data_IF_060997511665
#
_entry.id   IF_060997511665
#
_cell.length_a   1.000
_cell.length_b   1.000
_cell.length_c   1.000
_cell.angle_alpha   90.00
_cell.angle_beta   90.00
_cell.angle_gamma   90.00
#
_symmetry.space_group_name_H-M   'P 1'
#
loop_
_entity.id
_entity.type
_entity.pdbx_description
1 polymer ?
#
# COMPACT_ATOMS: atom_id res chain seq x y z
N UNK A 1 11.00 -4.16 9.63
CA UNK A 1 9.75 -4.43 9.49
C UNK A 1 8.52 -3.41 10.05
N UNK A 2 8.05 -2.73 10.26
CA UNK A 2 7.17 -2.07 10.57
C UNK A 2 5.18 -2.72 10.54
N UNK A 3 5.02 -3.05 12.09
CA UNK A 3 4.01 -3.27 11.65
C UNK A 3 2.72 -2.94 12.80
N UNK A 4 1.73 -2.80 12.69
CA UNK A 4 0.48 -1.60 13.54
C UNK A 4 -0.29 -1.30 12.87
N UNK A 5 -1.26 -1.13 13.80
CA UNK A 5 -3.07 -0.60 13.41
C UNK A 5 -2.66 0.74 12.44
N UNK A 6 -3.99 1.19 11.90
CA UNK A 6 -3.81 2.45 11.07
C UNK A 6 -3.85 3.75 11.75
N UNK A 7 -2.89 4.59 11.76
CA UNK A 7 -2.78 5.92 12.78
C UNK A 7 -2.27 5.60 14.03
N UNK A 8 -1.16 4.43 14.08
CA UNK A 8 -0.61 3.99 15.26
C UNK A 8 1.04 5.19 15.03
N UNK A 9 1.33 5.98 14.53
CA UNK A 9 2.97 6.15 14.27
C UNK A 9 3.68 5.46 13.36
N UNK A 10 3.35 4.61 12.58
CA UNK A 10 4.13 3.35 12.00
C UNK A 10 4.77 4.51 10.61
N UNK A 11 4.34 5.23 10.12
CA UNK A 11 4.88 6.01 9.01
C UNK A 11 5.71 7.53 9.75
N UNK A 12 5.94 7.70 10.98
CA UNK A 12 5.97 8.74 12.37
C UNK A 12 7.63 8.32 12.52
N UNK A 13 7.55 6.70 12.75
CA UNK A 13 8.90 6.21 12.68
C UNK A 13 9.63 5.62 11.73
N UNK A 14 9.13 5.60 10.64
CA UNK A 14 10.31 5.89 9.48
C UNK A 14 10.91 7.08 9.17
N UNK A 15 10.08 8.28 9.68
CA UNK A 15 10.63 9.82 8.83
C UNK A 15 11.86 9.75 9.86
N UNK A 16 11.75 9.04 11.21
CA UNK A 16 12.48 9.17 12.60
C UNK A 16 13.77 8.05 11.96
N UNK A 17 13.57 7.42 11.46
CA UNK A 17 14.85 6.66 10.81
C UNK A 17 15.45 6.88 9.83
N UNK A 18 14.78 7.75 9.00
CA UNK A 18 15.04 8.72 7.76
C UNK A 18 15.74 9.49 8.25
N UNK A 19 15.36 10.40 9.14
CA UNK A 19 15.96 11.90 9.83
C UNK A 19 17.74 11.45 10.63
N UNK A 20 17.10 10.27 10.86
CA UNK A 20 19.02 9.91 11.82
C UNK A 20 19.89 9.18 10.89
N UNK A 21 19.12 8.82 9.65
CA UNK A 21 20.17 8.26 8.48
C UNK A 21 20.40 6.44 8.55
N UNK A 22 19.27 6.03 9.36
CA UNK A 22 19.36 4.92 10.41
C UNK A 22 19.33 3.69 8.95
N UNK A 23 18.61 4.23 8.06
CA UNK A 23 18.45 3.31 6.85
C UNK A 23 18.81 3.72 5.40
N UNK A 24 18.81 2.77 4.78
CA UNK A 24 19.60 3.32 3.17
C UNK A 24 18.21 3.15 2.43
N UNK A 25 17.26 2.52 2.46
CA UNK A 25 15.79 2.44 1.78
C UNK A 25 14.92 2.89 2.90
N UNK A 26 13.50 3.23 2.46
CA UNK A 26 12.45 3.44 2.74
C UNK A 26 11.31 2.99 1.41
N UNK A 27 10.44 1.73 2.13
CA UNK A 27 9.63 0.67 1.20
C UNK A 27 8.25 0.97 2.23
N UNK A 28 7.61 1.40 1.42
CA UNK A 28 5.99 2.02 1.56
C UNK A 28 5.43 0.57 1.00
N UNK A 29 4.50 -0.39 1.80
CA UNK A 29 3.83 -1.19 1.43
C UNK A 29 2.58 -1.06 2.09
N UNK A 30 2.12 0.09 2.18
CA UNK A 30 0.62 0.53 2.83
C UNK A 30 -0.06 0.82 1.47
N UNK A 31 -0.72 -0.46 0.67
CA UNK A 31 -1.63 -0.05 -0.55
C UNK A 31 -2.40 0.74 -0.59
N UNK A 32 -3.22 1.23 0.65
CA UNK A 32 -4.29 1.62 0.67
C UNK A 32 -3.95 3.61 1.02
N UNK A 33 -2.65 3.74 1.06
CA UNK A 33 -2.36 5.46 1.73
C UNK A 33 -1.11 5.18 1.47
N UNK A 34 -0.35 5.05 0.25
CA UNK A 34 1.03 4.90 -0.12
C UNK A 34 1.60 6.53 -0.27
N UNK A 35 2.75 6.40 0.56
CA UNK A 35 3.50 7.77 0.71
C UNK A 35 4.29 8.11 -0.25
N UNK A 36 4.82 7.35 -1.12
CA UNK A 36 5.68 7.17 -2.32
C UNK A 36 5.20 7.64 -3.73
N UNK A 37 3.83 6.62 -3.62
CA UNK A 37 3.39 6.83 -4.98
C UNK A 37 2.27 7.00 -4.72
N UNK A 38 1.12 5.87 -6.12
CA UNK A 38 -0.10 6.27 -5.77
C UNK A 38 -0.55 4.85 -5.15
N UNK A 39 -1.64 4.91 -4.53
CA UNK A 39 -2.66 3.67 -3.93
C UNK A 39 -2.76 2.89 -4.79
N UNK A 40 -2.67 1.34 -4.23
CA UNK A 40 -2.74 -0.14 -5.19
C UNK A 40 -0.93 -0.05 -5.55
N UNK A 41 0.12 0.68 -5.21
CA UNK A 41 1.01 0.12 -5.42
C UNK A 41 1.64 -0.30 -3.96
N UNK A 42 3.05 -0.82 -4.04
CA UNK A 42 4.28 -1.17 -3.31
C UNK A 42 5.60 -0.11 -4.05
N UNK A 43 6.44 0.79 -3.06
CA UNK A 43 6.78 1.70 -3.79
C UNK A 43 8.53 1.37 -2.90
N UNK A 44 9.52 1.57 -3.51
CA UNK A 44 10.75 1.98 -2.66
C UNK A 44 10.94 3.01 -3.21
N UNK A 45 11.89 3.56 -2.31
CA UNK A 45 13.32 4.53 -2.40
C UNK A 45 14.44 4.95 -1.48
N UNK A 46 14.91 5.71 -2.20
CA UNK A 46 16.47 5.97 -1.41
C UNK A 46 16.29 6.77 -0.28
N UNK A 47 16.71 6.37 0.97
CA UNK A 47 16.18 7.46 2.10
C UNK A 47 16.80 8.70 2.01
N UNK A 48 18.10 8.71 1.13
CA UNK A 48 18.63 10.32 0.98
C UNK A 48 17.77 10.94 0.35
N UNK A 49 16.73 10.60 -0.66
CA UNK A 49 15.83 10.77 -1.12
C UNK A 49 14.56 11.50 -0.67
N UNK A 50 14.50 10.73 0.15
CA UNK A 50 12.91 10.86 1.06
C UNK A 50 12.98 11.92 1.72
N UNK A 51 11.47 12.94 1.73
CA UNK A 51 11.44 13.89 1.92
C UNK A 51 10.20 13.91 3.35
N UNK A 52 11.11 14.39 4.47
CA UNK A 52 10.29 13.49 5.98
C UNK A 52 8.98 15.00 5.89
N UNK A 53 9.03 15.96 5.32
CA UNK A 53 8.36 17.10 5.26
C UNK A 53 7.12 16.52 4.45
N UNK A 54 7.37 16.04 3.54
CA UNK A 54 5.86 15.96 2.38
C UNK A 54 5.41 14.45 3.10
N UNK A 55 3.84 14.60 2.83
CA UNK A 55 3.46 13.30 3.08
C UNK A 55 3.03 12.50 2.01
N UNK A 56 3.39 13.42 0.14
CA UNK A 56 2.96 12.45 -0.44
C UNK A 56 4.03 12.62 -1.41
N UNK A 57 5.25 11.61 -2.03
CA UNK A 57 6.04 12.09 -2.48
C UNK A 57 6.35 12.43 -4.05
N UNK A 58 5.82 11.32 -4.68
CA UNK A 58 4.94 10.68 -5.46
C UNK A 58 6.64 10.83 -6.77
N UNK A 59 7.60 10.26 -5.63
CA UNK A 59 8.88 9.59 -5.95
C UNK A 59 9.13 7.73 -5.79
N UNK A 60 9.70 7.40 -6.37
CA UNK A 60 10.22 6.02 -5.91
C UNK A 60 11.57 5.77 -6.73
N UNK A 61 12.44 4.68 -6.18
CA UNK A 61 13.43 4.02 -6.99
C UNK A 61 12.72 2.96 -7.62
N UNK A 62 11.99 2.15 -7.15
CA UNK A 62 11.88 0.55 -7.92
C UNK A 62 10.08 0.62 -7.21
N UNK A 63 9.03 0.07 -8.20
CA UNK A 63 7.54 0.30 -8.06
C UNK A 63 7.14 -1.06 -8.10
N UNK A 64 5.90 -1.89 -7.43
CA UNK A 64 5.43 -3.10 -7.54
C UNK A 64 4.05 -2.85 -7.56
N UNK A 65 2.94 -3.14 -8.92
CA UNK A 65 2.23 -2.91 -8.95
C UNK A 65 1.20 -4.29 -8.34
N UNK A 66 -0.04 -3.90 -7.15
CA UNK A 66 -0.73 -4.76 -6.06
C UNK A 66 -2.33 -4.76 -6.91
N UNK A 67 -2.81 -3.40 -7.45
CA UNK A 67 -4.06 -3.22 -7.99
C UNK A 67 -4.98 -2.81 -6.83
N UNK A 68 -5.31 -3.16 -5.65
CA UNK A 68 -6.06 -2.93 -4.54
C UNK A 68 -5.40 -2.19 -4.06
N UNK A 69 -6.39 -1.56 -3.03
CA UNK A 69 -6.62 -0.51 -1.62
C UNK A 69 -6.14 -1.26 -0.65
N UNK A 70 -6.27 -2.15 -0.05
CA UNK A 70 -6.19 -3.23 0.99
C UNK A 70 -5.66 -4.24 0.56
N UNK A 71 -4.30 -5.18 1.66
CA UNK A 71 -3.94 -6.38 1.03
C UNK A 71 -4.91 -7.59 1.46
N UNK A 72 -6.06 -7.37 2.04
CA UNK A 72 -7.03 -8.65 1.92
C UNK A 72 -7.78 -8.71 0.84
N UNK A 73 -7.43 -8.31 -0.08
CA UNK A 73 -8.16 -8.96 -1.49
C UNK A 73 -7.23 -9.54 -2.00
N UNK A 74 -5.74 -10.17 -1.61
CA UNK A 74 -4.50 -10.97 -2.18
C UNK A 74 -3.33 -10.99 -1.25
N UNK A 75 -3.75 -11.48 -0.16
CA UNK A 75 -2.63 -11.04 1.29
C UNK A 75 -1.40 -11.72 0.82
N UNK A 76 -1.45 -13.28 -0.30
CA UNK A 76 -0.02 -13.49 -0.34
C UNK A 76 0.76 -13.04 -1.38
N UNK A 77 -0.28 -12.55 -2.83
CA UNK A 77 0.73 -11.50 -4.02
C UNK A 77 1.43 -10.04 -2.91
N UNK A 78 0.86 -9.49 -1.90
CA UNK A 78 1.20 -8.68 -1.21
C UNK A 78 2.04 -8.75 -0.88
N UNK A 79 2.61 -9.97 0.17
CA UNK A 79 3.73 -10.20 0.44
C UNK A 79 4.95 -10.84 -0.02
N UNK A 80 4.79 -11.14 -1.46
CA UNK A 80 5.53 -11.65 -2.34
C UNK A 80 6.19 -10.20 -3.11
N UNK A 81 5.75 -9.18 -3.47
CA UNK A 81 5.73 -8.16 -3.94
C UNK A 81 6.81 -7.20 -2.83
N UNK A 82 6.25 -7.40 -1.42
CA UNK A 82 7.13 -6.95 -0.28
C UNK A 82 8.04 -7.41 -0.59
N UNK A 83 8.26 -8.76 -0.12
CA UNK A 83 9.90 -9.37 -0.48
C UNK A 83 10.88 -9.34 -1.68
N UNK A 84 9.67 -9.08 -3.19
CA UNK A 84 10.45 -8.74 -3.87
C UNK A 84 10.99 -7.67 -3.78
N UNK A 85 10.70 -6.36 -3.32
CA UNK A 85 11.20 -4.61 -3.66
C UNK A 85 11.63 -4.49 -2.30
N UNK A 86 12.12 -5.16 -1.72
CA UNK A 86 13.14 -5.45 -0.29
C UNK A 86 14.58 -5.78 -0.57
N UNK A 87 15.38 -4.61 -0.17
CA UNK A 87 16.52 -4.73 -0.59
C UNK A 87 17.75 -3.92 0.64
N UNK A 88 18.72 -4.83 0.66
CA UNK A 88 19.58 -3.97 1.69
C UNK A 88 18.97 -3.66 3.03
N UNK A 89 19.34 -2.25 3.81
CA UNK A 89 19.24 -2.20 4.44
C UNK A 89 18.03 -1.11 4.74
N UNK A 90 16.71 -1.69 4.84
CA UNK A 90 15.70 -1.07 4.48
C UNK A 90 14.88 -1.25 6.02
N UNK A 91 13.58 0.06 5.69
CA UNK A 91 12.97 0.14 6.19
C UNK A 91 11.45 -0.15 5.78
N UNK A 92 10.24 -1.07 6.23
CA UNK A 92 9.12 -1.01 5.40
C UNK A 92 7.96 -0.57 6.46
N UNK A 93 7.32 0.49 5.76
CA UNK A 93 5.98 0.59 6.48
C UNK A 93 5.06 -0.03 6.23
N UNK A 94 4.37 -1.02 6.12
CA UNK A 94 3.03 -2.01 6.31
C UNK A 94 1.91 -0.86 6.57
N UNK A 95 0.51 -1.52 5.93
CA UNK A 95 -0.56 -1.03 6.10
C UNK A 95 -0.94 -1.27 7.46
N UNK A 96 -2.11 -0.97 7.59
CA UNK A 96 -2.95 -0.98 9.23
C UNK A 96 -3.76 -2.22 9.17
N UNK A 97 -3.62 -3.50 8.07
CA UNK A 97 -5.25 -4.09 8.30
C UNK A 97 -4.47 -5.10 9.38
N UNK A 98 -5.01 -5.20 10.60
CA UNK A 98 -4.17 -6.21 11.39
C UNK A 98 -5.64 -6.95 12.71
N UNK A 99 -6.80 -6.55 12.14
CA UNK A 99 -7.97 -7.03 12.69
C UNK A 99 -8.34 -8.38 12.27
N UNK A 100 -8.39 -9.45 12.78
CA UNK A 100 -8.35 -10.99 12.95
C UNK A 100 -7.82 -11.63 12.05
N UNK A 101 -8.45 -12.84 12.12
CA UNK A 101 -6.84 -14.28 12.18
C UNK A 101 -6.45 -14.06 10.24
N UNK A 102 -7.09 -13.53 9.35
CA UNK A 102 -6.76 -13.53 8.37
C UNK A 102 -5.35 -12.60 8.71
N UNK A 103 -5.55 -10.96 8.68
CA UNK A 103 -4.47 -9.99 8.29
C UNK A 103 -3.47 -10.15 9.68
N UNK A 104 -3.59 -11.03 10.46
CA UNK A 104 -2.34 -11.49 11.83
C UNK A 104 -1.67 -12.67 10.92
N UNK A 105 -1.97 -13.60 10.02
CA UNK A 105 -1.52 -14.84 9.11
C UNK A 105 -0.66 -14.17 8.26
N UNK A 106 -0.95 -13.11 7.92
CA UNK A 106 -0.41 -12.09 6.77
C UNK A 106 0.61 -11.65 6.95
N UNK A 107 0.94 -10.74 8.75
CA UNK A 107 1.61 -10.43 8.85
C UNK A 107 3.11 -11.03 9.43
N UNK A 108 2.66 -12.97 9.77
CA UNK A 108 3.81 -13.87 10.17
C UNK A 108 4.38 -14.15 8.50
N UNK A 109 2.83 -14.07 7.38
CA UNK A 109 3.79 -14.90 5.85
C UNK A 109 4.69 -13.39 5.73
N UNK A 110 4.41 -11.85 5.86
CA UNK A 110 5.41 -11.32 5.72
C UNK A 110 6.96 -11.17 6.27
N UNK A 111 6.55 -11.63 7.40
CA UNK A 111 7.55 -11.57 8.39
C UNK A 111 8.64 -13.07 7.65
N UNK A 112 7.80 -13.94 7.44
CA UNK A 112 8.75 -15.11 6.78
C UNK A 112 9.56 -14.92 5.78
N UNK A 113 8.42 -14.45 4.53
CA UNK A 113 8.88 -14.11 3.04
C UNK A 113 10.07 -13.02 3.35
N UNK A 114 10.18 -11.87 3.84
CA UNK A 114 11.11 -10.54 4.13
C UNK A 114 12.36 -11.31 4.89
N UNK A 115 12.37 -11.84 5.79
CA UNK A 115 13.12 -12.30 7.14
C UNK A 115 13.92 -11.37 7.65
N UNK A 116 12.96 -10.42 7.93
CA UNK A 116 13.90 -8.66 8.32
C UNK A 116 14.33 -9.05 9.90
N UNK A 117 15.58 -8.38 9.98
CA UNK A 117 16.35 -8.11 11.52
C UNK A 117 15.47 -7.64 12.64
N UNK A 118 14.72 -6.87 12.04
CA UNK A 118 13.98 -6.04 13.51
C UNK A 118 12.64 -6.01 12.80
N UNK A 119 11.55 -6.82 13.54
CA UNK A 119 9.86 -6.76 13.60
C UNK A 119 9.66 -5.76 14.92
N UNK A 120 9.22 -4.58 14.32
CA UNK A 120 9.17 -3.30 15.17
C UNK A 120 7.53 -3.39 15.22
N UNK A 121 6.18 -3.20 16.01
CA UNK A 121 4.90 -3.04 16.23
C UNK A 121 4.76 -1.89 17.39
N UNK A 122 3.51 -1.14 17.07
CA UNK A 122 2.94 -0.27 17.29
C UNK A 122 1.85 -0.83 18.21
N UNK A 123 1.74 -1.46 18.52
CA UNK A 123 0.52 -2.74 19.28
C UNK A 123 0.92 -3.90 20.63
N UNK A 124 0.13 -3.51 21.49
CA UNK A 124 0.78 -4.48 22.51
C UNK A 124 0.20 -5.95 22.20
N UNK A 125 -0.64 -5.72 21.61
CA UNK A 125 -1.22 -6.98 21.05
C UNK A 125 -0.42 -7.88 20.25
N UNK A 126 -0.34 -7.26 19.20
CA UNK A 126 0.51 -7.76 18.14
C UNK A 126 1.90 -8.05 18.48
N UNK A 127 2.47 -7.46 19.38
CA UNK A 127 3.46 -7.47 20.36
C UNK A 127 3.76 -9.15 20.84
N UNK A 128 2.39 -9.37 21.60
CA UNK A 128 2.21 -10.52 22.34
C UNK A 128 2.03 -11.70 21.75
N UNK A 129 0.95 -11.52 20.59
CA UNK A 129 0.89 -12.55 19.03
C UNK A 129 2.01 -13.04 18.61
N UNK A 130 3.01 -12.06 18.28
CA UNK A 130 4.13 -12.54 17.62
C UNK A 130 5.48 -13.04 18.59
N UNK A 131 5.26 -12.57 19.49
CA UNK A 131 6.10 -13.47 21.34
C UNK A 131 5.65 -14.74 21.47
N UNK A 132 4.24 -15.02 21.32
CA UNK A 132 4.06 -16.53 21.75
C UNK A 132 4.20 -17.39 20.20
N UNK A 133 4.52 -17.31 19.04
CA UNK A 133 5.15 -17.62 18.21
C UNK A 133 6.94 -17.85 18.22
N UNK A 134 7.12 -17.35 19.34
CA UNK A 134 8.73 -17.26 19.23
C UNK A 134 9.54 -16.33 18.42
N UNK A 135 9.04 -14.88 18.23
CA UNK A 135 9.32 -14.01 17.29
C UNK A 135 10.23 -13.21 18.95
N UNK A 136 10.73 -12.20 18.04
CA UNK A 136 10.92 -11.13 19.23
C UNK A 136 11.17 -9.91 18.59
N UNK A 137 9.50 -9.26 18.82
CA UNK A 137 9.45 -8.21 18.45
C UNK A 137 9.98 -6.72 19.09
N UNK A 138 9.94 -5.63 18.85
CA UNK A 138 10.12 -4.20 19.71
C UNK A 138 8.83 -3.62 19.47
N UNK A 139 8.52 -3.05 20.97
CA UNK A 139 7.20 -2.70 21.31
C UNK A 139 7.48 -1.03 20.86
N UNK A 140 7.36 -0.33 19.98
CA UNK A 140 7.09 1.18 20.29
C UNK A 140 5.91 1.43 20.37
N UNK A 141 5.78 2.79 21.35
CA UNK A 141 5.19 3.29 22.07
C UNK A 141 5.10 4.93 21.16
N UNK A 142 4.40 5.10 20.46
CA UNK A 142 3.77 6.16 19.87
C UNK A 142 3.75 7.35 20.55
N UNK A 143 4.20 8.86 20.31
CA UNK A 143 3.34 9.73 21.07
C UNK A 143 1.99 10.17 20.55
N UNK A 144 1.21 10.21 22.04
CA UNK A 144 -0.27 10.71 22.40
C UNK A 144 -0.90 11.58 20.78
N UNK A 145 -0.37 11.87 20.64
CA UNK A 145 -0.38 13.45 19.53
C UNK A 145 -0.58 12.81 17.85
N UNK A 146 -0.42 11.90 17.94
CA UNK A 146 -0.63 11.23 16.45
C UNK A 146 -2.34 12.05 15.83
N UNK A 147 -2.06 12.37 15.09
CA UNK A 147 -3.68 12.57 14.55
C UNK A 147 -4.19 11.61 13.75
N UNK A 148 -5.66 11.16 14.56
CA UNK A 148 -6.03 9.75 14.08
C UNK A 148 -6.99 10.26 12.59
N UNK A 149 -6.96 9.44 11.58
CA UNK A 149 -7.55 10.22 10.47
C UNK A 149 -8.68 9.35 9.81
N UNK A 150 -9.74 10.31 9.73
CA UNK A 150 -11.10 9.32 9.35
C UNK A 150 -11.17 8.92 7.71
N UNK A 151 -12.04 8.15 7.75
CA UNK A 151 -12.06 7.15 6.54
C UNK A 151 -12.71 8.27 5.02
N UNK A 152 -12.70 9.48 5.44
CA UNK A 152 -13.57 10.28 4.41
C UNK A 152 -12.05 10.94 4.17
N UNK A 153 -11.44 11.29 4.90
CA UNK A 153 -9.62 11.78 4.44
C UNK A 153 -8.78 11.14 4.17
N UNK A 154 -9.16 9.66 4.44
CA UNK A 154 -8.49 8.58 3.78
C UNK A 154 -8.56 8.41 2.11
N UNK A 155 -10.37 8.79 1.82
CA UNK A 155 -10.55 8.39 0.83
C UNK A 155 -10.52 10.04 -0.36
N UNK A 156 -10.70 11.08 0.60
CA UNK A 156 -10.37 12.18 -0.30
C UNK A 156 -8.64 12.28 -0.30
N UNK A 157 -7.27 11.59 0.15
CA UNK A 157 -6.39 12.03 0.07
C UNK A 157 -6.10 10.69 -1.26
N UNK A 158 -6.30 9.71 -1.47
CA UNK A 158 -6.40 8.83 -2.55
C UNK A 158 -6.77 9.45 -3.95
N UNK A 159 -8.00 10.35 -3.68
CA UNK A 159 -8.59 10.95 -4.69
C UNK A 159 -7.49 11.74 -5.25
N UNK A 160 -6.96 12.37 -4.44
CA UNK A 160 -6.29 13.53 -4.86
C UNK A 160 -4.77 13.17 -5.67
N UNK A 161 -3.91 12.14 -4.93
CA UNK A 161 -3.10 11.24 -5.51
C UNK A 161 -3.29 11.23 -6.58
N UNK A 162 -4.47 10.43 -7.45
CA UNK A 162 -4.91 10.16 -8.51
C UNK A 162 -4.97 11.23 -9.44
N UNK A 163 -6.10 12.27 -8.66
CA UNK A 163 -5.79 13.20 -9.47
C UNK A 163 -5.03 13.80 -10.24
N UNK A 164 -4.11 14.06 -9.08
CA UNK A 164 -2.51 15.07 -9.94
C UNK A 164 -1.81 13.84 -10.46
N UNK A 165 -2.07 12.83 -10.65
CA UNK A 165 -0.99 12.00 -11.23
C UNK A 165 -1.56 11.82 -12.70
N UNK A 166 -2.68 11.86 -12.64
CA UNK A 166 -4.13 11.69 -13.91
C UNK A 166 -4.11 13.11 -14.79
N UNK A 167 -4.00 13.96 -13.78
CA UNK A 167 -3.82 15.99 -14.59
C UNK A 167 -3.69 15.62 -16.17
N UNK A 168 -3.05 15.36 -16.93
CA UNK A 168 -1.99 15.45 -18.32
C UNK A 168 -2.26 14.09 -18.77
N UNK A 169 -2.81 12.96 -18.18
CA UNK A 169 -3.60 12.29 -19.06
C UNK A 169 -3.68 12.10 -20.25
N UNK A 170 -3.94 11.47 -21.32
CA UNK A 170 -5.00 11.12 -22.51
C UNK A 170 -5.89 10.24 -22.28
N UNK A 171 -7.83 10.54 -22.69
CA UNK A 171 -8.71 9.54 -22.63
C UNK A 171 -8.19 8.11 -23.71
N UNK A 172 -8.35 7.64 -23.60
CA UNK A 172 -8.18 5.94 -23.92
C UNK A 172 -9.20 5.45 -24.40
N UNK A 173 -9.57 4.84 -25.61
CA UNK A 173 -10.39 3.68 -25.78
C UNK A 173 -10.53 2.61 -25.57
N UNK A 174 -10.94 1.99 -24.66
CA UNK A 174 -10.29 0.62 -24.40
C UNK A 174 -11.33 -0.68 -25.08
N UNK A 175 -12.32 -0.14 -25.99
CA UNK A 175 -13.02 -1.01 -26.48
C UNK A 175 -12.80 -2.32 -27.60
N UNK A 176 -11.36 -2.35 -27.41
CA UNK A 176 -10.25 -3.34 -28.35
C UNK A 176 -9.19 -4.01 -27.53
N UNK A 177 -9.09 -3.88 -26.09
CA UNK A 177 -8.32 -4.13 -25.30
C UNK A 177 -9.27 -5.70 -24.37
N UNK A 178 -8.21 -6.37 -24.47
CA UNK A 178 -8.36 -7.28 -23.84
C UNK A 178 -8.84 -7.60 -21.63
N UNK A 179 -10.26 -7.28 -21.12
CA UNK A 179 -10.37 -7.11 -20.04
C UNK A 179 -10.08 -8.25 -19.57
N UNK A 180 -9.72 -8.95 -18.17
CA UNK A 180 -9.29 -9.41 -16.91
C UNK A 180 -10.59 -9.65 -16.45
N UNK A 181 -11.36 -10.01 -16.72
CA UNK A 181 -12.74 -10.54 -15.63
C UNK A 181 -14.10 -11.45 -16.64
N UNK A 182 -14.70 -11.88 -15.93
CA UNK A 182 -16.47 -11.95 -16.82
C UNK A 182 -17.40 -10.91 -17.10
N UNK A 183 -17.14 -10.99 -18.27
CA UNK A 183 -18.52 -10.33 -18.70
C UNK A 183 -19.84 -10.69 -18.50
N UNK A 184 -20.40 -9.85 -17.77
CA UNK A 184 -22.07 -9.97 -17.33
C UNK A 184 -22.78 -9.75 -18.28
N UNK A 185 -22.58 -9.52 -19.47
CA UNK A 185 -23.23 -8.64 -20.35
C UNK A 185 -23.87 -7.01 -20.53
N UNK A 186 -24.27 -6.35 -21.33
CA UNK A 186 -24.83 -4.99 -21.87
C UNK A 186 -23.01 -3.91 -20.63
N UNK A 187 -22.23 -4.25 -21.13
CA UNK A 187 -21.03 -3.36 -20.47
C UNK A 187 -21.06 -3.50 -18.73
N UNK A 188 -21.28 -4.61 -18.25
CA UNK A 188 -21.07 -5.39 -17.15
C UNK A 188 -19.91 -6.24 -16.97
N UNK A 189 -18.89 -5.97 -16.37
CA UNK A 189 -17.55 -6.63 -15.96
C UNK A 189 -17.38 -6.81 -14.30
N UNK A 190 -17.17 -8.18 -13.95
CA UNK A 190 -16.94 -8.94 -12.39
C UNK A 190 -15.30 -8.93 -12.77
N UNK A 191 -14.66 -7.97 -12.29
CA UNK A 191 -13.68 -7.84 -11.71
C UNK A 191 -13.50 -7.99 -10.24
N UNK A 192 -12.13 -9.36 -9.98
CA UNK A 192 -11.64 -9.19 -8.63
C UNK A 192 -12.76 -8.69 -7.65
N UNK A 193 -14.63 -9.55 -7.45
CA UNK A 193 -15.16 -9.60 -6.72
C UNK A 193 -15.84 -8.17 -6.51
N UNK A 194 -16.33 -7.24 -7.67
CA UNK A 194 -16.65 -6.28 -7.86
C UNK A 194 -17.13 -5.95 -9.33
N UNK A 195 -18.64 -5.40 -9.21
CA UNK A 195 -19.09 -5.25 -10.43
C UNK A 195 -18.97 -4.12 -11.17
N UNK A 196 -18.20 -3.80 -12.17
CA UNK A 196 -17.78 -2.57 -12.85
C UNK A 196 -18.68 -2.72 -14.25
N UNK A 197 -19.18 -1.30 -14.58
CA UNK A 197 -20.27 -0.87 -15.93
C UNK A 197 -18.89 -0.45 -16.58
N UNK A 198 -18.65 -0.82 -17.98
CA UNK A 198 -17.80 -0.44 -18.97
C UNK A 198 -18.60 0.36 -20.20
N UNK A 199 -18.86 1.69 -20.32
CA UNK A 199 -20.29 2.33 -20.97
C UNK A 199 -19.13 1.94 -22.65
N UNK A 200 -19.93 2.18 -23.86
CA UNK A 200 -19.26 2.09 -25.21
C UNK A 200 -19.21 3.25 -25.36
N UNK A 201 -17.46 3.64 -25.61
CA UNK A 201 -16.60 4.65 -25.69
C UNK A 201 -16.41 5.78 -24.65
N UNK A 202 -16.55 4.99 -23.46
CA UNK A 202 -16.68 5.98 -22.52
C UNK A 202 -15.38 5.98 -22.34
N UNK A 203 -14.84 7.10 -21.28
CA UNK A 203 -13.54 7.34 -21.11
C UNK A 203 -13.30 6.62 -19.43
N UNK A 204 -12.35 5.71 -19.86
CA UNK A 204 -11.66 5.05 -18.21
C UNK A 204 -11.78 6.48 -17.25
N UNK A 205 -11.38 7.45 -17.56
CA UNK A 205 -11.69 8.32 -16.19
C UNK A 205 -12.56 8.50 -15.00
N UNK A 206 -13.88 7.92 -15.50
CA UNK A 206 -15.09 8.04 -14.65
C UNK A 206 -15.02 7.19 -13.98
N UNK A 207 -14.25 5.74 -14.67
CA UNK A 207 -14.49 4.41 -13.58
C UNK A 207 -13.00 4.80 -12.95
N UNK A 208 -12.04 5.43 -13.24
CA UNK A 208 -10.73 5.77 -12.29
C UNK A 208 -10.84 4.89 -10.75
N UNK A 209 -11.71 6.00 -10.26
CA UNK A 209 -12.13 5.72 -8.94
C UNK A 209 -12.34 4.28 -8.25
N UNK A 210 -12.96 3.44 -9.39
CA UNK A 210 -13.47 2.07 -9.01
C UNK A 210 -12.46 1.10 -9.85
N UNK A 211 -11.69 1.39 -10.91
CA UNK A 211 -10.77 0.23 -11.77
C UNK A 211 -9.59 0.76 -11.47
N UNK A 212 -9.37 0.93 -10.20
CA UNK A 212 -8.21 1.77 -9.44
C UNK A 212 -6.95 0.57 -10.48
N UNK A 213 -7.34 -0.54 -10.18
CA UNK A 213 -6.39 -1.80 -10.76
C UNK A 213 -5.90 -2.05 -12.16
N UNK A 214 -6.87 -1.42 -13.16
CA UNK A 214 -7.01 -1.97 -14.65
C UNK A 214 -6.23 -0.68 -14.86
N UNK A 215 -6.27 0.57 -14.12
CA UNK A 215 -5.44 1.96 -14.58
C UNK A 215 -4.27 2.21 -14.72
N UNK A 216 -3.56 1.47 -13.86
CA UNK A 216 -2.35 1.31 -13.27
C UNK A 216 -1.83 0.71 -14.21
N UNK A 217 -2.05 -0.66 -14.43
CA UNK A 217 -1.09 -1.64 -15.57
C UNK A 217 -1.36 -1.08 -17.11
N UNK A 218 -2.30 0.07 -17.79
CA UNK A 218 -2.06 0.70 -18.76
C UNK A 218 -1.16 2.01 -18.88
N UNK A 219 -0.49 1.84 -18.04
CA UNK A 219 0.59 3.45 -17.86
C UNK A 219 1.83 3.02 -18.30
N UNK A 220 2.18 1.60 -18.23
CA UNK A 220 3.17 1.17 -18.90
C UNK A 220 3.47 -0.16 -19.85
#
# INVERSE_FOLDING_TARGET
>A
LIVGPVDSGKTYFVKTLVSLRAVDFVVDADVGQNSLFLPGFIASLEASKYDVFRFHQNRFSSLEFYGSITPSTNPRLHAELVAKIVRGNSVVDLDGWTHGFFAFRHKVELIELVSPDYVVTTSEKIFRDLSQLGLRPILLRPPETIAKRDRERRRAFRASAYRAYFKDSKRVNLGNLPLMGIEMGQGLFEAFGETVEVGSGDCLADYSVQLRRVYVGLTH
#
